data_IF_121228900294
#
_entry.id   IF_121228900294
#
_cell.length_a   1.000
_cell.length_b   1.000
_cell.length_c   1.000
_cell.angle_alpha   90.00
_cell.angle_beta   90.00
_cell.angle_gamma   90.00
#
_symmetry.space_group_name_H-M   'P 1'
#
loop_
_entity.id
_entity.type
_entity.pdbx_description
1 polymer ?
#
# COMPACT_ATOMS: atom_id res chain seq x y z
N UNK A 1 32.13 -0.47 19.69
CA UNK A 1 31.45 -0.05 20.72
C UNK A 1 30.28 0.86 20.26
N UNK A 2 28.80 -0.13 19.64
CA UNK A 2 27.92 0.27 20.16
C UNK A 2 26.99 -0.49 21.01
N UNK A 3 25.90 -0.17 21.69
CA UNK A 3 25.17 -0.92 22.98
C UNK A 3 24.50 -0.93 21.89
N UNK A 4 23.76 -2.31 22.07
CA UNK A 4 22.26 -2.16 21.84
C UNK A 4 21.60 -2.35 23.07
N UNK A 5 20.94 -1.83 23.71
CA UNK A 5 20.18 -1.57 24.79
C UNK A 5 19.17 -2.92 25.00
N UNK A 6 19.57 -3.69 25.73
CA UNK A 6 18.28 -4.74 26.00
C UNK A 6 17.07 -3.74 26.50
N UNK A 7 16.07 -4.11 25.84
CA UNK A 7 14.69 -3.87 26.76
C UNK A 7 14.00 -4.96 26.87
N UNK A 8 14.02 -5.84 27.22
CA UNK A 8 12.92 -5.77 28.70
C UNK A 8 11.30 -5.02 27.83
N UNK A 9 10.32 -5.83 27.94
CA UNK A 9 9.68 -7.13 28.78
C UNK A 9 9.17 -8.24 28.04
N UNK A 10 9.58 -9.34 28.00
CA UNK A 10 8.90 -10.36 29.01
C UNK A 10 8.30 -10.49 29.87
N UNK A 11 6.87 -10.88 30.23
CA UNK A 11 6.41 -10.84 31.33
C UNK A 11 6.86 -11.94 32.52
N UNK A 12 7.72 -12.88 32.29
CA UNK A 12 7.65 -13.84 32.35
C UNK A 12 9.19 -14.16 33.43
N UNK A 13 9.97 -14.68 34.40
CA UNK A 13 11.25 -14.88 34.74
C UNK A 13 11.39 -16.52 34.06
N UNK A 14 12.59 -16.39 33.00
CA UNK A 14 13.03 -17.34 32.68
C UNK A 14 13.90 -18.65 33.45
N UNK A 15 13.56 -19.79 33.80
CA UNK A 15 14.40 -20.31 35.00
C UNK A 15 16.17 -20.42 34.89
N UNK A 16 16.33 -20.81 35.45
CA UNK A 16 18.28 -20.54 35.33
C UNK A 16 18.15 -22.17 35.11
N UNK A 17 19.73 -22.97 34.55
CA UNK A 17 20.62 -22.36 34.23
C UNK A 17 20.59 -21.91 32.73
N UNK A 18 20.55 -21.11 32.02
CA UNK A 18 20.70 -20.65 30.05
C UNK A 18 21.91 -19.98 29.96
N UNK A 19 22.91 -20.63 29.58
CA UNK A 19 24.15 -20.05 29.21
C UNK A 19 23.97 -20.02 27.57
N UNK A 20 23.55 -18.69 26.96
CA UNK A 20 23.89 -18.44 25.66
C UNK A 20 25.44 -18.10 25.09
N UNK A 21 25.88 -19.21 24.66
CA UNK A 21 26.78 -19.07 23.76
C UNK A 21 27.36 -18.62 22.12
N UNK A 22 27.61 -17.40 21.63
CA UNK A 22 27.22 -16.88 20.51
C UNK A 22 28.82 -16.99 20.17
N UNK A 23 29.12 -17.93 18.68
CA UNK A 23 29.79 -17.81 18.51
C UNK A 23 29.00 -17.30 16.67
N UNK A 24 30.19 -15.92 15.90
CA UNK A 24 29.40 -15.89 15.01
C UNK A 24 30.82 -15.92 13.85
N UNK A 25 29.95 -16.99 12.85
CA UNK A 25 30.76 -16.89 11.89
C UNK A 25 30.31 -15.94 10.54
N UNK A 26 30.94 -16.00 9.19
CA UNK A 26 30.86 -14.89 8.22
C UNK A 26 29.72 -15.13 7.49
N UNK A 27 29.40 -16.28 7.30
CA UNK A 27 28.49 -16.78 6.44
C UNK A 27 27.00 -17.82 6.44
N UNK A 28 27.03 -17.75 7.75
CA UNK A 28 25.38 -18.35 8.40
C UNK A 28 24.97 -17.88 9.60
N UNK A 29 23.86 -17.66 9.91
CA UNK A 29 22.91 -17.63 11.44
C UNK A 29 22.31 -18.80 11.49
N UNK A 30 23.13 -19.62 12.23
CA UNK A 30 22.13 -21.07 12.61
C UNK A 30 22.02 -20.63 13.99
N UNK A 31 21.11 -20.68 14.34
CA UNK A 31 20.68 -20.40 16.28
C UNK A 31 19.81 -21.82 16.02
N UNK A 32 20.49 -22.77 16.60
CA UNK A 32 20.41 -23.87 17.34
C UNK A 32 19.74 -23.95 18.76
N UNK A 33 19.00 -23.45 19.00
CA UNK A 33 18.08 -23.59 19.69
C UNK A 33 17.79 -25.02 20.19
N UNK A 34 17.98 -25.81 20.97
CA UNK A 34 17.87 -27.28 20.83
C UNK A 34 16.65 -27.26 22.72
N UNK A 35 15.50 -27.55 22.38
CA UNK A 35 14.51 -28.22 23.45
C UNK A 35 13.35 -28.44 22.85
N UNK A 36 13.12 -29.55 23.46
CA UNK A 36 11.51 -30.47 23.30
C UNK A 36 10.29 -29.84 22.74
N UNK A 37 9.87 -29.99 22.06
CA UNK A 37 7.96 -30.78 21.99
C UNK A 37 7.12 -30.08 20.98
N UNK A 38 6.55 -30.75 19.84
CA UNK A 38 5.85 -30.46 18.55
C UNK A 38 4.68 -29.85 18.70
N UNK A 39 5.33 -28.32 18.38
CA UNK A 39 4.26 -27.16 18.13
C UNK A 39 4.89 -27.96 16.57
N UNK A 40 3.64 -28.39 15.89
CA UNK A 40 3.22 -28.04 14.34
C UNK A 40 2.51 -26.74 14.37
N UNK A 41 3.71 -25.93 14.05
CA UNK A 41 2.71 -24.53 13.22
C UNK A 41 2.29 -24.68 12.34
N UNK A 42 0.96 -24.75 12.14
CA UNK A 42 0.25 -24.25 10.66
C UNK A 42 0.48 -22.96 9.89
N UNK A 43 1.75 -22.83 9.12
CA UNK A 43 1.99 -21.64 8.32
C UNK A 43 0.24 -21.60 7.75
N UNK A 44 -0.29 -20.42 7.81
CA UNK A 44 -1.21 -20.55 6.48
C UNK A 44 -0.69 -20.66 5.45
N UNK A 45 -1.53 -21.58 4.98
CA UNK A 45 -0.94 -21.80 3.48
C UNK A 45 -0.79 -20.64 2.40
N UNK A 46 0.59 -20.29 2.33
CA UNK A 46 0.84 -19.14 1.92
C UNK A 46 0.94 -19.32 0.15
N UNK A 47 -0.40 -18.89 -0.56
CA UNK A 47 -0.52 -18.95 -1.94
C UNK A 47 0.52 -18.93 -2.66
N UNK A 48 0.99 -20.03 -3.01
CA UNK A 48 2.30 -20.01 -3.76
C UNK A 48 2.56 -18.09 -5.15
N UNK A 49 3.92 -18.03 -4.22
CA UNK A 49 4.13 -16.80 -5.06
C UNK A 49 4.90 -17.64 -6.43
N UNK A 50 3.99 -18.00 -7.19
CA UNK A 50 4.59 -18.86 -8.28
C UNK A 50 4.41 -17.32 -9.54
N UNK A 51 5.53 -16.79 -9.97
CA UNK A 51 5.61 -15.80 -11.21
C UNK A 51 6.78 -14.85 -10.60
N UNK A 52 7.74 -14.99 -11.43
CA UNK A 52 8.79 -13.19 -10.98
C UNK A 52 8.06 -13.40 -12.57
N UNK A 53 7.19 -12.31 -12.85
CA UNK A 53 6.36 -11.78 -13.34
C UNK A 53 6.18 -10.40 -13.34
N UNK A 54 7.20 -9.10 -13.67
CA UNK A 54 6.80 -7.80 -13.85
C UNK A 54 5.99 -7.11 -12.67
N UNK A 55 6.44 -7.10 -11.37
CA UNK A 55 6.03 -6.68 -10.26
C UNK A 55 4.17 -6.09 -10.56
N UNK A 56 3.48 -6.23 -11.03
CA UNK A 56 2.11 -6.38 -11.46
C UNK A 56 1.02 -7.01 -10.51
N UNK A 57 0.06 -6.35 -9.61
CA UNK A 57 -0.71 -7.39 -8.60
C UNK A 57 -1.09 -8.28 -9.59
N UNK A 58 -1.56 -9.74 -9.26
CA UNK A 58 -2.52 -10.54 -10.27
C UNK A 58 -4.00 -10.55 -9.39
N UNK A 59 -4.83 -11.02 -9.75
CA UNK A 59 -6.07 -11.14 -9.45
C UNK A 59 -7.23 -9.96 -10.32
N UNK A 60 -8.25 -10.51 -8.97
CA UNK A 60 -9.25 -9.29 -9.36
C UNK A 60 -9.29 -8.09 -9.01
N UNK A 61 -9.23 -7.19 -9.20
CA UNK A 61 -9.52 -5.99 -9.53
C UNK A 61 -10.73 -4.92 -10.18
N UNK A 62 -11.17 -3.82 -9.27
CA UNK A 62 -11.94 -2.78 -9.31
C UNK A 62 -11.04 -1.81 -9.98
N UNK A 63 -11.74 -1.64 -11.28
CA UNK A 63 -11.22 -0.49 -12.08
C UNK A 63 -12.14 1.16 -11.96
N UNK A 64 -11.64 2.01 -11.93
CA UNK A 64 -11.45 3.39 -12.27
C UNK A 64 -10.84 4.46 -13.20
N UNK A 65 -11.22 5.11 -14.18
CA UNK A 65 -10.74 5.40 -15.33
C UNK A 65 -11.10 6.55 -15.65
N UNK A 66 -10.51 7.30 -15.93
CA UNK A 66 -10.66 9.04 -16.61
C UNK A 66 -11.20 10.06 -15.54
N UNK A 67 -11.18 9.91 -14.15
CA UNK A 67 -11.67 10.67 -13.18
C UNK A 67 -11.00 11.50 -12.75
N UNK A 68 -12.12 12.95 -13.23
CA UNK A 68 -11.81 14.40 -13.62
C UNK A 68 -12.23 15.49 -12.44
N UNK A 69 -10.58 15.73 -11.75
CA UNK A 69 -11.43 16.62 -10.58
C UNK A 69 -10.30 18.17 -10.75
N UNK A 70 -11.20 19.03 -10.08
CA UNK A 70 -10.76 20.45 -9.92
C UNK A 70 -9.89 20.22 -8.89
N UNK A 71 -8.35 20.82 -9.05
CA UNK A 71 -7.25 20.63 -7.62
C UNK A 71 -6.81 22.15 -7.91
N UNK A 72 -6.26 22.00 -6.71
CA UNK A 72 -4.99 23.54 -6.54
C UNK A 72 -3.53 22.75 -6.02
N UNK A 73 -3.49 21.78 -6.65
CA UNK A 73 -1.96 20.94 -6.58
C UNK A 73 -0.80 21.53 -7.48
N UNK A 74 0.11 21.79 -7.22
CA UNK A 74 1.59 22.46 -8.00
C UNK A 74 2.19 22.96 -6.86
N UNK A 75 3.73 23.22 -7.53
CA UNK A 75 4.71 23.82 -6.87
C UNK A 75 4.56 25.05 -7.09
N UNK A 76 4.07 25.71 -8.21
CA UNK A 76 4.09 27.43 -8.83
C UNK A 76 2.79 27.40 -7.72
N UNK A 77 2.66 29.31 -6.77
CA UNK A 77 2.31 29.86 -6.63
C UNK A 77 0.72 29.86 -7.31
N UNK A 78 1.06 30.18 -8.61
CA UNK A 78 -0.10 30.51 -9.69
C UNK A 78 -0.72 28.97 -9.70
N UNK A 79 -0.10 28.13 -9.75
CA UNK A 79 -1.58 26.67 -9.98
C UNK A 79 -2.14 26.56 -8.94
N UNK A 80 -1.63 26.77 -7.76
CA UNK A 80 -2.54 26.87 -6.41
C UNK A 80 -3.60 28.20 -6.69
N UNK A 81 -3.41 29.28 -7.16
CA UNK A 81 -4.27 30.06 -6.92
C UNK A 81 -5.75 29.72 -8.42
N UNK A 82 -4.76 29.22 -9.42
CA UNK A 82 -6.11 29.34 -10.67
C UNK A 82 -6.47 27.59 -10.24
N UNK A 83 -5.44 26.96 -9.69
CA UNK A 83 -5.99 25.67 -9.94
C UNK A 83 -6.02 24.96 -11.57
N UNK A 84 -6.03 23.78 -11.81
CA UNK A 84 -6.02 22.73 -12.60
C UNK A 84 -6.95 21.55 -12.80
N UNK A 85 -6.93 20.81 -13.89
CA UNK A 85 -7.62 19.82 -13.76
C UNK A 85 -6.74 18.54 -13.75
N UNK A 86 -7.16 17.64 -13.03
CA UNK A 86 -6.27 16.49 -12.58
C UNK A 86 -7.18 15.10 -13.31
N UNK A 87 -6.06 14.43 -13.79
CA UNK A 87 -6.72 13.38 -14.51
C UNK A 87 -6.60 11.94 -13.68
N UNK A 88 -7.84 11.43 -12.61
CA UNK A 88 -7.27 9.87 -11.83
C UNK A 88 -7.20 9.26 -12.42
N UNK A 89 -6.68 7.72 -12.44
CA UNK A 89 -6.50 6.31 -12.81
C UNK A 89 -6.51 5.11 -11.49
N UNK A 90 -7.61 5.04 -11.19
CA UNK A 90 -7.36 3.78 -9.65
C UNK A 90 -7.69 2.26 -9.96
N UNK A 91 -6.88 1.42 -9.98
CA UNK A 91 -7.21 0.25 -9.38
C UNK A 91 -6.66 -0.71 -8.68
N UNK A 92 -7.60 -1.10 -7.63
CA UNK A 92 -8.04 -1.49 -6.51
C UNK A 92 -8.16 -3.23 -6.55
N UNK A 93 -7.06 -4.07 -6.01
CA UNK A 93 -7.24 -5.28 -6.13
C UNK A 93 -7.88 -6.02 -5.10
N UNK A 94 -8.81 -6.65 -5.01
CA UNK A 94 -9.79 -7.37 -4.24
C UNK A 94 -9.93 -8.58 -4.62
N UNK A 95 -10.41 -9.60 -3.11
CA UNK A 95 -11.33 -10.57 -3.73
C UNK A 95 -12.62 -10.53 -4.21
N UNK A 96 -12.90 -10.53 -5.77
CA UNK A 96 -14.78 -10.08 -5.90
C UNK A 96 -15.68 -11.71 -6.35
N UNK A 97 -14.68 -12.66 -6.21
CA UNK A 97 -15.42 -14.17 -6.14
C UNK A 97 -16.53 -14.51 -5.16
N UNK A 98 -17.02 -13.76 -3.86
CA UNK A 98 -17.78 -13.85 -3.30
C UNK A 98 -18.71 -13.03 -3.73
N UNK A 99 -18.78 -11.54 -4.07
CA UNK A 99 -19.57 -10.76 -4.43
C UNK A 99 -20.18 -11.40 -5.72
N UNK A 100 -19.31 -11.94 -6.93
CA UNK A 100 -19.87 -12.19 -8.05
C UNK A 100 -20.75 -13.58 -7.93
N UNK A 101 -21.06 -14.40 -6.76
CA UNK A 101 -21.80 -15.81 -6.34
C UNK A 101 -23.07 -15.03 -5.67
N UNK A 102 -22.91 -13.79 -4.62
CA UNK A 102 -24.10 -13.76 -4.02
C UNK A 102 -25.01 -12.48 -4.37
N UNK A 103 -24.25 -11.72 -5.75
CA UNK A 103 -24.65 -10.46 -6.31
C UNK A 103 -25.34 -9.37 -5.04
N UNK A 104 -24.86 -9.60 -4.08
CA UNK A 104 -24.82 -8.73 -2.92
C UNK A 104 -23.86 -7.15 -2.86
N UNK A 105 -23.95 -5.94 -3.37
CA UNK A 105 -23.51 -5.18 -2.75
C UNK A 105 -22.59 -5.10 -1.49
N UNK A 106 -23.05 -5.55 -0.29
CA UNK A 106 -22.43 -5.40 0.86
C UNK A 106 -21.08 -6.84 0.77
N UNK A 107 -21.12 -7.21 0.11
CA UNK A 107 -20.57 -8.86 -0.40
C UNK A 107 -18.95 -7.72 -1.17
N UNK A 108 -18.78 -6.68 -1.66
CA UNK A 108 -18.23 -6.47 -2.34
C UNK A 108 -17.79 -4.61 -1.95
N UNK A 109 -16.76 -4.16 -2.13
CA UNK A 109 -16.47 -2.30 -1.85
C UNK A 109 -16.97 -1.76 -3.33
N UNK A 110 -18.03 -0.50 -2.80
CA UNK A 110 -18.81 0.13 -3.73
C UNK A 110 -17.62 1.01 -4.49
N UNK A 111 -17.19 0.69 -5.96
CA UNK A 111 -16.32 1.86 -7.12
C UNK A 111 -16.51 3.09 -6.35
N UNK A 112 -18.43 3.70 -6.00
CA UNK A 112 -18.45 5.23 -5.48
C UNK A 112 -17.93 5.84 -4.25
N UNK A 113 -17.07 4.07 -3.49
CA UNK A 113 -16.69 4.97 -1.80
C UNK A 113 -14.81 5.46 -2.96
N UNK A 114 -14.42 4.37 -2.96
CA UNK A 114 -12.95 4.87 -3.59
C UNK A 114 -12.99 5.73 -4.71
N UNK A 115 -14.16 6.45 -5.02
CA UNK A 115 -14.37 8.30 -6.52
C UNK A 115 -14.51 8.71 -5.35
N UNK A 116 -15.29 8.86 -3.96
CA UNK A 116 -15.51 9.97 -2.99
C UNK A 116 -13.76 10.34 -2.17
N UNK A 117 -12.91 9.07 -2.28
CA UNK A 117 -11.96 9.01 -1.29
C UNK A 117 -10.95 9.93 -2.11
N UNK A 118 -11.07 9.58 -3.45
CA UNK A 118 -10.57 10.31 -4.24
C UNK A 118 -10.53 12.06 -4.69
N UNK A 119 -12.08 12.27 -4.91
CA UNK A 119 -12.38 13.43 -5.16
C UNK A 119 -12.07 14.23 -3.72
N UNK A 120 -12.40 13.56 -2.53
CA UNK A 120 -11.89 14.86 -1.49
C UNK A 120 -10.24 15.10 -1.40
N UNK A 121 -9.39 13.57 -1.91
CA UNK A 121 -7.96 14.15 -1.64
C UNK A 121 -7.84 15.09 -2.72
N UNK A 122 -8.46 15.06 -4.15
CA UNK A 122 -7.73 16.02 -5.18
C UNK A 122 -8.66 17.26 -5.25
N UNK A 123 -9.89 17.79 -4.12
CA UNK A 123 -10.20 18.75 -4.27
C UNK A 123 -10.18 18.90 -2.45
N UNK A 124 -9.25 18.54 -1.97
CA UNK A 124 -8.76 18.67 -0.57
C UNK A 124 -7.39 19.91 -0.35
N UNK A 125 -6.84 19.39 0.44
CA UNK A 125 -5.73 20.51 0.55
C UNK A 125 -4.54 20.45 -0.49
N UNK A 126 -4.35 21.57 -0.84
CA UNK A 126 -3.04 21.81 -1.79
C UNK A 126 -1.49 20.91 -1.55
N UNK A 127 -1.18 19.97 -2.49
CA UNK A 127 -0.23 19.49 -2.20
C UNK A 127 0.63 20.17 -3.35
N UNK A 128 2.09 20.14 -3.20
CA UNK A 128 3.38 20.66 -4.55
C UNK A 128 2.97 19.08 -4.91
N UNK A 129 3.30 17.93 -4.84
CA UNK A 129 3.95 16.92 -5.72
C UNK A 129 2.41 16.50 -6.02
N UNK A 130 2.40 15.84 -7.06
CA UNK A 130 1.36 14.39 -7.63
C UNK A 130 1.65 13.19 -7.02
N UNK A 131 2.94 12.57 -6.20
CA UNK A 131 3.28 11.88 -5.73
C UNK A 131 2.63 11.95 -4.22
N UNK A 132 2.37 13.27 -3.78
CA UNK A 132 1.72 13.46 -2.59
C UNK A 132 0.28 12.89 -2.47
N UNK A 133 -0.46 13.44 -3.68
CA UNK A 133 -1.56 13.16 -3.96
C UNK A 133 -2.16 11.72 -3.90
N UNK A 134 -1.10 11.15 -4.74
CA UNK A 134 -1.31 9.52 -5.35
C UNK A 134 -1.36 9.20 -4.22
N UNK A 135 -0.14 9.41 -3.29
CA UNK A 135 0.29 8.40 -2.12
C UNK A 135 -0.47 8.21 -0.85
N UNK A 136 -1.71 9.48 -1.20
CA UNK A 136 -2.69 9.92 -0.25
C UNK A 136 -3.94 9.49 -0.12
N UNK A 137 -4.09 9.18 -2.02
CA UNK A 137 -4.99 8.13 -2.30
C UNK A 137 -4.88 7.32 -2.02
N UNK A 138 -3.44 6.19 -2.33
CA UNK A 138 -3.96 4.49 -1.72
C UNK A 138 -3.45 4.62 0.01
N UNK A 139 -2.68 5.70 0.66
CA UNK A 139 -3.28 5.43 1.58
C UNK A 139 -4.96 5.42 2.49
N UNK A 140 -5.48 6.33 2.36
CA UNK A 140 -6.98 6.41 2.56
C UNK A 140 -7.57 5.47 1.87
N UNK A 141 -7.03 4.69 0.46
CA UNK A 141 -8.28 3.71 0.36
C UNK A 141 -7.85 2.48 1.43
N UNK A 142 -6.58 1.91 1.80
CA UNK A 142 -6.14 1.11 2.08
C UNK A 142 -6.96 1.35 4.19
N UNK A 143 -6.66 2.83 4.74
CA UNK A 143 -7.26 2.54 5.73
C UNK A 143 -9.26 2.29 5.88
N UNK A 144 -10.09 2.85 4.50
CA UNK A 144 -11.64 2.74 5.02
C UNK A 144 -11.61 1.10 4.19
N UNK A 145 -10.98 1.02 3.17
CA UNK A 145 -10.94 -0.28 3.15
C UNK A 145 -10.08 -1.84 3.27
N UNK A 146 -10.19 -2.67 4.61
CA UNK A 146 -9.10 -3.67 4.81
C UNK A 146 -9.24 -4.70 3.51
N UNK A 147 -10.12 -4.81 3.24
CA UNK A 147 -10.62 -6.13 1.89
C UNK A 147 -9.45 -5.99 0.73
N UNK A 148 -8.71 -4.43 0.20
CA UNK A 148 -7.71 -4.28 -0.90
C UNK A 148 -6.49 -4.96 -0.40
N UNK A 149 -5.36 -5.65 -1.13
CA UNK A 149 -4.30 -5.83 -1.53
C UNK A 149 -3.47 -5.23 -1.50
N UNK A 150 -3.88 -4.22 -2.53
CA UNK A 150 -2.81 -3.80 -3.51
C UNK A 150 -3.84 -2.14 -4.55
N UNK A 151 -3.22 -0.79 -4.36
CA UNK A 151 -3.57 0.19 -5.23
C UNK A 151 -2.45 0.09 -6.10
N UNK A 152 -3.02 0.70 -7.46
CA UNK A 152 -2.51 1.25 -8.38
C UNK A 152 -3.19 2.43 -8.74
N UNK A 153 -2.40 3.92 -8.24
CA UNK A 153 -2.76 5.21 -8.64
C UNK A 153 -2.21 5.90 -9.32
N UNK A 154 -2.36 6.36 -10.48
CA UNK A 154 -2.52 7.00 -11.56
C UNK A 154 -2.87 8.33 -11.58
N UNK A 155 -2.20 9.04 -11.52
CA UNK A 155 -2.39 11.32 -11.50
C UNK A 155 -1.68 11.89 -12.72
N UNK A 156 -2.52 12.31 -13.26
CA UNK A 156 -1.53 12.98 -14.85
C UNK A 156 -2.51 14.46 -14.59
N UNK A 157 -1.58 15.44 -15.08
CA UNK A 157 -1.73 16.86 -15.54
C UNK A 157 -2.29 16.78 -16.66
N UNK A 158 -3.66 17.19 -17.62
CA UNK A 158 -3.71 16.91 -18.72
C UNK A 158 -3.12 18.64 -19.39
N UNK A 159 -2.99 19.53 -18.77
CA UNK A 159 -2.77 20.99 -19.33
C UNK A 159 -1.63 21.30 -18.26
N UNK A 160 -0.23 20.84 -18.75
CA UNK A 160 1.10 21.50 -18.09
C UNK A 160 1.62 22.33 -19.53
N UNK A 161 2.13 23.20 -18.55
CA UNK A 161 2.63 24.16 -19.78
C UNK A 161 4.14 23.94 -20.05
N UNK A 162 3.76 22.70 -21.22
CA UNK A 162 5.20 22.04 -21.76
C UNK A 162 5.03 22.76 -23.21
N UNK A 163 5.88 23.50 -24.35
CA UNK A 163 5.77 23.29 -25.07
C UNK A 163 5.81 21.82 -26.16
N UNK A 164 4.81 21.31 -26.52
CA UNK A 164 4.30 20.31 -27.33
C UNK A 164 3.07 19.53 -27.74
N UNK A 165 2.24 18.66 -28.36
CA UNK A 165 1.65 18.24 -28.18
C UNK A 165 2.07 17.04 -27.46
N UNK A 166 0.66 17.04 -25.56
CA UNK A 166 0.83 15.66 -24.95
C UNK A 166 -0.39 15.57 -24.65
N UNK A 167 -0.92 14.35 -24.40
CA UNK A 167 -2.14 13.85 -23.29
C UNK A 167 -2.55 14.56 -22.04
N UNK A 168 -1.37 14.25 -21.01
CA UNK A 168 -0.69 14.32 -19.80
C UNK A 168 0.50 13.88 -19.18
N UNK A 169 0.95 15.11 -18.29
CA UNK A 169 2.18 14.49 -17.70
C UNK A 169 1.79 13.95 -16.05
N UNK A 170 1.86 12.63 -16.00
CA UNK A 170 1.77 12.44 -14.57
C UNK A 170 2.48 11.43 -14.16
N UNK A 171 2.23 10.72 -12.72
CA UNK A 171 3.00 9.60 -12.26
C UNK A 171 2.01 8.59 -12.11
N UNK A 172 2.59 7.32 -11.59
CA UNK A 172 1.95 6.42 -11.39
C UNK A 172 2.57 5.32 -10.13
N UNK A 173 1.88 5.01 -9.12
CA UNK A 173 2.68 4.32 -8.14
C UNK A 173 1.27 3.44 -7.73
N UNK A 174 2.22 2.25 -7.47
CA UNK A 174 1.89 0.74 -7.09
C UNK A 174 2.01 0.64 -5.48
N UNK A 175 0.61 0.50 -4.82
CA UNK A 175 1.34 0.21 -3.17
C UNK A 175 0.64 -0.78 -2.85
N UNK A 176 1.25 -2.16 -1.79
CA UNK A 176 0.88 -2.97 -1.32
C UNK A 176 0.68 -2.78 0.17
N UNK A 177 -0.76 -3.56 0.36
CA UNK A 177 -0.90 -3.46 2.15
C UNK A 177 0.32 -4.43 2.47
N UNK A 178 1.33 -3.62 3.23
CA UNK A 178 2.47 -4.22 4.24
C UNK A 178 1.85 -5.32 5.41
N UNK A 179 1.75 -6.03 5.23
CA UNK A 179 1.61 -7.07 6.18
C UNK A 179 1.91 -6.66 7.54
N UNK A 180 2.35 -5.61 7.96
CA UNK A 180 3.27 -5.18 8.58
C UNK A 180 3.76 -3.60 9.17
N UNK A 181 2.56 -2.75 9.61
CA UNK A 181 2.14 -1.52 10.15
C UNK A 181 1.35 -1.63 11.82
N UNK A 182 2.24 -1.38 12.50
CA UNK A 182 1.40 -1.65 14.19
C UNK A 182 0.52 -0.18 14.34
N UNK A 183 -0.37 -0.70 14.70
CA UNK A 183 -1.13 0.74 15.71
C UNK A 183 -1.21 0.70 16.48
#
# INVERSE_FOLDING_TARGET
>A
NYFIRACRRSPTPLPPPCILFLSISPDLIRVQCRIVSNYRVRVPEVTRMEGIGNGIPTGDKLILRGLKFHGFHGVKPEEKKLGQKFLVDVDAWMDLRKAGKSDNLSDTLSYTDIYRIVKEVVEGPSHDLLESVAQMIASKTFTNHSQISAVRVKVGKPHVAVHGCLDYLGVEIIRYRTIDAPN
#
